data_IF_032543901826
#
_entry.id   IF_032543901826
#
_cell.length_a   1.000
_cell.length_b   1.000
_cell.length_c   1.000
_cell.angle_alpha   90.00
_cell.angle_beta   90.00
_cell.angle_gamma   90.00
#
_symmetry.space_group_name_H-M   'P 1'
#
loop_
_entity.id
_entity.type
_entity.pdbx_description
1 polymer ?
#
# COMPACT_ATOMS: atom_id res chain seq x y z
N UNK A 1 -1.24 13.39 -9.23
CA UNK A 1 -2.14 12.28 -8.73
C UNK A 1 -2.19 13.46 -7.39
N UNK A 2 -3.66 13.77 -6.88
CA UNK A 2 -4.02 14.46 -5.05
C UNK A 2 -4.00 13.42 -4.60
N UNK A 3 -3.90 13.51 -3.46
CA UNK A 3 -3.97 12.36 -2.08
C UNK A 3 -4.17 13.36 -0.88
N UNK A 4 -5.25 12.86 -0.33
CA UNK A 4 -5.62 12.93 1.52
C UNK A 4 -5.80 11.86 2.60
N UNK A 5 -6.17 12.42 3.80
CA UNK A 5 -6.30 11.46 4.38
C UNK A 5 -7.49 11.12 4.73
N UNK A 6 -7.78 10.07 5.25
CA UNK A 6 -8.59 8.78 5.33
C UNK A 6 -8.88 8.05 6.27
N UNK A 7 -9.92 8.64 7.43
CA UNK A 7 -9.61 7.68 8.78
C UNK A 7 -10.39 6.77 8.84
N UNK A 8 -9.53 5.35 9.08
CA UNK A 8 -9.80 4.12 8.98
C UNK A 8 -10.10 3.62 10.31
N UNK A 9 -11.10 2.55 10.65
CA UNK A 9 -10.97 2.02 12.22
C UNK A 9 -10.71 0.97 12.02
N UNK A 10 -9.29 0.62 13.37
CA UNK A 10 -8.71 -0.68 13.05
C UNK A 10 -9.75 -1.70 13.97
N UNK A 11 -9.51 -2.57 14.54
CA UNK A 11 -10.31 -3.81 14.80
C UNK A 11 -10.56 -3.65 16.47
N UNK A 12 -9.44 -2.77 17.19
CA UNK A 12 -9.91 -2.33 18.27
C UNK A 12 -10.29 -0.72 18.68
N UNK A 13 -11.44 -0.50 17.29
CA UNK A 13 -11.85 0.73 17.26
C UNK A 13 -10.68 2.05 17.19
N UNK A 14 -9.50 1.64 17.16
CA UNK A 14 -8.28 2.85 16.80
C UNK A 14 -8.80 3.27 15.81
N UNK A 15 -8.61 4.74 15.55
CA UNK A 15 -8.57 5.67 14.34
C UNK A 15 -7.46 5.48 13.67
N UNK A 16 -7.36 4.79 12.32
CA UNK A 16 -5.98 5.25 11.79
C UNK A 16 -5.63 6.00 10.35
N UNK A 17 -4.81 7.09 10.18
CA UNK A 17 -4.49 7.94 9.73
C UNK A 17 -4.55 7.11 7.99
N UNK A 18 -4.74 7.32 7.20
CA UNK A 18 -4.44 6.55 5.66
C UNK A 18 -4.32 7.51 4.83
N UNK A 19 -3.37 7.62 4.22
CA UNK A 19 -3.15 8.71 2.81
C UNK A 19 -3.52 7.69 1.66
N UNK A 20 -3.96 8.48 1.10
CA UNK A 20 -4.34 7.96 -0.60
C UNK A 20 -4.93 8.81 -1.11
N UNK A 21 -4.97 8.26 -2.76
CA UNK A 21 -5.83 9.41 -3.64
C UNK A 21 -7.27 9.63 -3.22
N UNK A 22 -7.25 11.06 -4.19
CA UNK A 22 -9.20 11.30 -3.42
C UNK A 22 -9.99 10.85 -4.32
N UNK A 23 -9.82 10.08 -5.44
CA UNK A 23 -10.69 9.40 -6.43
C UNK A 23 -10.56 7.71 -6.36
N UNK A 24 -9.91 7.14 -4.96
CA UNK A 24 -9.78 5.95 -4.75
C UNK A 24 -11.47 5.34 -4.23
N UNK A 25 -11.63 4.53 -4.65
CA UNK A 25 -13.14 3.61 -3.64
C UNK A 25 -12.50 2.41 -2.86
N UNK A 26 -12.78 3.02 -1.55
CA UNK A 26 -12.72 2.19 -0.52
C UNK A 26 -13.53 1.05 -0.49
N UNK A 27 -13.80 -0.45 -0.58
CA UNK A 27 -14.43 -1.29 -0.09
C UNK A 27 -15.02 -1.10 1.32
N UNK A 28 -14.54 -0.63 2.25
CA UNK A 28 -14.47 -0.50 3.82
C UNK A 28 -13.84 0.61 4.17
N UNK A 29 -14.11 0.78 5.43
CA UNK A 29 -13.41 1.49 6.27
C UNK A 29 -13.07 0.87 7.29
N UNK A 30 -13.54 -0.28 7.63
CA UNK A 30 -12.89 -0.81 8.40
C UNK A 30 -11.58 -1.84 8.46
N UNK A 31 -10.73 -1.58 8.69
CA UNK A 31 -9.38 -2.46 8.58
C UNK A 31 -9.61 -3.94 8.05
N UNK A 32 -10.66 -4.15 9.40
CA UNK A 32 -10.81 -5.84 9.16
C UNK A 32 -11.30 -6.25 8.62
N UNK A 33 -11.69 -5.87 7.15
CA UNK A 33 -12.21 -5.92 5.99
C UNK A 33 -11.58 -6.33 5.20
N UNK A 34 -10.25 -5.50 4.95
CA UNK A 34 -9.25 -5.93 4.06
C UNK A 34 -8.69 -7.24 4.57
N UNK A 35 -8.94 -8.39 3.81
CA UNK A 35 -8.17 -9.65 4.08
C UNK A 35 -6.91 -10.09 3.50
N UNK A 36 -6.56 -9.20 1.77
CA UNK A 36 -5.81 -9.91 0.98
C UNK A 36 -5.41 -8.82 0.09
N UNK A 37 -4.13 -7.85 0.14
CA UNK A 37 -3.77 -7.06 -0.62
C UNK A 37 -2.64 -6.68 -1.22
N UNK A 38 -1.46 -7.23 0.12
CA UNK A 38 -0.03 -7.06 0.11
C UNK A 38 0.35 -8.60 -1.01
N UNK A 39 0.40 -8.81 -2.05
CA UNK A 39 0.68 -9.89 -2.53
C UNK A 39 -0.17 -10.41 -3.15
N UNK A 40 -0.52 -10.91 -4.13
CA UNK A 40 -1.29 -11.61 -5.14
C UNK A 40 -2.53 -12.74 -4.47
N UNK A 41 -3.70 -12.01 -4.14
CA UNK A 41 -4.78 -12.62 -3.85
C UNK A 41 -5.38 -13.13 -5.03
N UNK A 42 -4.99 -11.89 -6.40
CA UNK A 42 -5.58 -11.72 -7.82
C UNK A 42 -4.51 -10.67 -8.65
N UNK A 43 -3.58 -10.06 -8.35
CA UNK A 43 -3.02 -9.04 -8.75
C UNK A 43 -0.83 -9.46 -9.05
N UNK A 44 -0.51 -8.50 -9.84
CA UNK A 44 0.93 -8.89 -10.39
C UNK A 44 2.21 -8.50 -9.68
N UNK A 45 2.22 -8.49 -8.55
CA UNK A 45 3.17 -8.48 -6.96
C UNK A 45 3.54 -9.72 -6.35
N UNK A 46 4.65 -10.48 -7.32
CA UNK A 46 4.52 -12.00 -6.55
C UNK A 46 5.69 -11.26 -5.55
N UNK A 47 5.61 -11.94 -4.39
CA UNK A 47 6.38 -12.17 -3.25
C UNK A 47 7.28 -11.38 -2.37
N UNK A 48 7.08 -9.98 -3.05
CA UNK A 48 7.85 -8.88 -2.19
C UNK A 48 7.28 -8.37 -0.49
N UNK A 49 6.25 -8.36 -0.77
CA UNK A 49 5.18 -7.65 0.88
C UNK A 49 4.50 -8.99 1.20
N UNK A 50 4.72 -9.61 2.55
CA UNK A 50 3.82 -10.40 3.39
C UNK A 50 2.75 -9.70 3.62
N UNK A 51 1.01 -10.03 3.57
CA UNK A 51 0.43 -9.32 4.25
C UNK A 51 0.22 -8.87 5.61
N UNK A 52 1.03 -9.94 6.57
CA UNK A 52 0.73 -9.58 7.92
C UNK A 52 2.75 -8.90 8.53
N UNK A 53 2.78 -7.99 9.23
CA UNK A 53 4.16 -7.92 9.81
C UNK A 53 3.51 -8.55 11.27
N UNK A 54 4.34 -9.90 12.05
CA UNK A 54 4.26 -10.20 13.02
C UNK A 54 2.95 -9.72 14.09
N UNK A 55 1.46 -10.35 12.94
CA UNK A 55 0.35 -10.33 13.37
C UNK A 55 -0.55 -8.69 13.26
N UNK A 56 0.38 -7.96 12.72
CA UNK A 56 -0.36 -6.76 11.95
C UNK A 56 -0.79 -6.95 10.89
N UNK A 57 -2.18 -6.67 10.51
CA UNK A 57 -2.44 -6.29 9.17
C UNK A 57 -1.72 -4.81 8.58
N UNK A 58 -1.51 -5.36 7.12
CA UNK A 58 -0.94 -3.91 6.68
C UNK A 58 -1.68 -4.04 5.37
N UNK A 59 -2.70 -4.75 4.81
CA UNK A 59 -3.71 -4.88 3.58
C UNK A 59 -4.16 -3.80 2.95
N UNK A 60 -4.69 -2.84 4.15
CA UNK A 60 -4.91 -1.19 3.42
C UNK A 60 -3.71 -0.59 3.04
N UNK A 61 -2.83 -0.66 3.34
CA UNK A 61 -1.55 0.20 3.06
C UNK A 61 -1.00 -0.41 1.14
N UNK A 62 -1.36 -1.46 1.31
CA UNK A 62 -0.76 -2.47 0.14
C UNK A 62 -1.73 -2.21 -1.38
N UNK A 63 -2.94 -1.93 -0.52
CA UNK A 63 -4.59 -1.72 -1.32
C UNK A 63 -4.07 0.04 -2.11
N UNK A 64 -3.89 0.34 -1.39
CA UNK A 64 -3.56 2.27 -1.66
C UNK A 64 -2.70 2.30 -2.46
N UNK A 65 -1.37 1.36 -2.14
CA UNK A 65 -0.12 1.31 -2.86
C UNK A 65 -0.50 0.64 -4.40
N UNK A 66 -0.99 -0.06 -4.75
CA UNK A 66 -1.62 -0.97 -6.15
C UNK A 66 -2.60 -0.25 -6.91
N UNK A 67 -3.22 0.53 -6.09
CA UNK A 67 -4.60 1.71 -6.84
C UNK A 67 -3.97 2.97 -7.48
N UNK A 68 -2.82 3.46 -6.43
CA UNK A 68 -1.60 4.49 -6.73
C UNK A 68 -1.26 3.98 -7.68
N UNK A 69 0.03 2.79 -8.62
CA UNK A 69 0.14 2.64 -8.91
C UNK A 69 -0.70 2.55 -10.13
N UNK A 70 -1.91 1.73 -10.27
CA UNK A 70 -3.07 2.24 -11.28
C UNK A 70 -3.29 3.10 -12.00
N UNK A 71 -3.37 4.34 -10.83
CA UNK A 71 -4.15 5.69 -11.52
C UNK A 71 -2.85 6.58 -11.62
N UNK A 72 -1.78 6.19 -10.95
CA UNK A 72 -0.33 7.58 -11.50
C UNK A 72 0.05 7.61 -12.53
N UNK A 73 0.72 8.71 -13.28
CA UNK A 73 1.29 8.59 -14.38
C UNK A 73 2.56 7.98 -14.50
N UNK A 74 2.76 7.33 -15.98
CA UNK A 74 4.20 6.14 -16.08
C UNK A 74 5.22 7.38 -16.24
N UNK A 75 5.84 7.45 -14.54
CA UNK A 75 6.72 8.53 -14.44
C UNK A 75 7.72 8.26 -13.16
N UNK A 76 8.66 8.23 -13.21
CA UNK A 76 9.63 7.81 -11.83
C UNK A 76 9.30 8.73 -10.59
N UNK A 77 8.97 9.84 -10.82
CA UNK A 77 8.24 10.28 -9.67
C UNK A 77 6.82 10.24 -8.85
N UNK A 78 6.11 9.67 -9.58
CA UNK A 78 5.06 9.27 -9.71
C UNK A 78 5.26 7.26 -8.69
N UNK A 79 5.92 6.92 -9.07
CA UNK A 79 6.35 5.79 -8.60
C UNK A 79 7.02 5.51 -7.12
N UNK A 80 7.62 6.48 -7.53
CA UNK A 80 8.65 6.94 -5.94
C UNK A 80 7.75 7.23 -5.07
N UNK A 81 6.80 8.44 -5.51
CA UNK A 81 5.35 8.81 -4.76
C UNK A 81 5.01 8.09 -4.33
N UNK A 82 4.22 7.11 -4.88
CA UNK A 82 3.45 5.75 -4.50
C UNK A 82 3.84 5.25 -3.48
N UNK A 83 5.41 4.47 -3.61
CA UNK A 83 5.78 3.89 -2.60
C UNK A 83 6.35 4.30 -1.71
N UNK A 84 6.26 5.98 -1.62
CA UNK A 84 6.63 6.71 -0.53
C UNK A 84 5.43 6.87 0.59
N UNK A 85 4.31 6.73 -0.16
CA UNK A 85 2.50 6.71 0.76
C UNK A 85 2.60 5.37 1.28
N UNK A 86 2.97 4.10 0.66
CA UNK A 86 2.73 2.63 1.05
C UNK A 86 3.56 2.81 2.55
N UNK A 87 4.78 3.25 2.33
CA UNK A 87 5.86 3.63 3.70
C UNK A 87 4.94 3.85 5.17
N UNK A 88 4.31 5.66 4.33
CA UNK A 88 3.72 6.36 5.24
C UNK A 88 2.59 5.74 6.39
N UNK A 89 1.72 4.88 4.92
CA UNK A 89 0.40 3.98 5.61
C UNK A 89 0.92 2.83 6.30
N UNK A 90 1.70 2.31 5.76
CA UNK A 90 2.55 1.04 7.04
C UNK A 90 2.82 1.72 8.15
N UNK A 91 3.76 2.53 9.01
CA UNK A 91 4.06 3.72 9.77
C UNK A 91 2.87 3.86 10.20
N UNK A 92 2.02 4.48 9.64
CA UNK A 92 0.26 4.73 10.51
C UNK A 92 -0.18 3.33 11.37
N UNK A 93 -0.01 2.30 10.67
CA UNK A 93 -0.86 1.30 10.59
C UNK A 93 -0.23 0.99 12.19
N UNK A 94 1.46 1.16 12.04
CA UNK A 94 2.32 0.53 13.11
C UNK A 94 1.74 1.35 14.59
N UNK A 95 1.82 2.42 14.30
CA UNK A 95 1.60 3.78 15.07
C UNK A 95 0.16 3.73 16.17
N UNK A 96 -0.64 3.49 15.00
CA UNK A 96 -1.88 3.48 15.95
C UNK A 96 -2.64 1.74 16.33
N UNK A 97 -2.24 0.67 15.59
CA UNK A 97 -2.71 -0.52 15.71
C UNK A 97 -1.45 -1.32 16.94
N UNK A 98 -0.37 -1.11 16.88
CA UNK A 98 0.85 -1.91 17.91
C UNK A 98 0.26 -1.04 19.59
N UNK A 99 0.68 -2.37 20.34
CA UNK A 99 0.45 -1.67 21.68
C UNK A 99 1.80 -1.65 22.41
N UNK A 100 2.67 -2.63 22.09
CA UNK A 100 3.95 -2.96 22.29
C UNK A 100 4.72 -1.97 22.07
N UNK A 101 5.93 -1.16 22.50
CA UNK A 101 7.27 -0.13 22.00
C UNK A 101 7.55 -1.21 21.38
N UNK A 102 8.00 -2.38 21.88
CA UNK A 102 9.52 -3.46 21.17
C UNK A 102 8.70 -3.92 19.90
N UNK A 103 7.25 -4.55 19.83
CA UNK A 103 6.82 -4.67 18.21
C UNK A 103 6.85 -3.71 17.44
N UNK A 104 6.66 -2.21 17.76
CA UNK A 104 6.59 -1.20 17.32
C UNK A 104 8.09 -1.16 16.51
N UNK A 105 9.12 -1.15 16.98
CA UNK A 105 10.43 -0.88 16.44
C UNK A 105 10.77 -1.87 15.56
N UNK A 106 10.25 -3.44 16.09
CA UNK A 106 11.03 -4.56 15.10
C UNK A 106 9.94 -4.26 13.68
N UNK A 107 8.38 -3.72 13.54
CA UNK A 107 7.72 -3.58 12.46
C UNK A 107 8.18 -2.36 11.28
N UNK A 108 8.45 -1.55 12.37
CA UNK A 108 9.15 0.13 11.68
C UNK A 108 10.29 -0.57 10.62
N UNK A 109 11.47 -1.07 11.28
CA UNK A 109 12.28 -2.31 10.71
C UNK A 109 11.95 -2.79 9.38
N UNK A 110 10.62 -3.34 9.67
CA UNK A 110 10.41 -4.53 8.52
C UNK A 110 9.55 -3.53 7.40
N UNK A 111 9.23 -2.26 8.03
CA UNK A 111 8.40 -1.43 6.80
C UNK A 111 9.54 -1.07 6.15
N UNK A 112 10.46 0.07 6.58
CA UNK A 112 11.30 0.18 5.59
C UNK A 112 12.51 -0.58 4.83
N UNK A 113 12.26 -2.12 5.18
CA UNK A 113 12.51 -3.19 4.39
C UNK A 113 11.76 -3.47 3.42
N UNK A 114 10.44 -3.76 3.20
CA UNK A 114 9.24 -3.68 2.40
C UNK A 114 9.48 -2.53 1.14
N UNK A 115 9.47 -1.34 2.35
CA UNK A 115 9.82 -0.22 0.83
C UNK A 115 10.90 -0.15 0.14
N UNK A 116 12.15 -0.53 0.47
CA UNK A 116 13.11 -0.81 0.25
C UNK A 116 13.02 -1.80 -1.29
N UNK A 117 12.08 -3.11 -0.90
CA UNK A 117 11.94 -4.33 -1.70
C UNK A 117 10.98 -3.91 -2.78
N UNK A 118 10.07 -3.41 -2.64
CA UNK A 118 9.47 -2.44 -3.41
C UNK A 118 10.08 -1.39 -4.53
N UNK A 119 10.92 -0.83 -4.35
CA UNK A 119 11.63 0.22 -4.80
C UNK A 119 12.68 -0.10 -5.43
N UNK A 120 13.17 -1.34 -5.00
CA UNK A 120 14.32 -1.89 -6.15
C UNK A 120 13.52 -3.11 -7.23
N UNK A 121 12.90 -3.99 -6.51
CA UNK A 121 11.96 -4.59 -7.52
C UNK A 121 10.87 -4.45 -8.25
N UNK A 122 9.88 -3.31 -7.49
CA UNK A 122 8.88 -3.03 -7.81
C UNK A 122 8.68 -2.59 -9.01
N UNK A 123 10.09 -1.52 -9.60
CA UNK A 123 9.89 -1.26 -10.75
C UNK A 123 9.54 -1.99 -11.94
N UNK A 124 10.25 -2.37 -12.30
CA UNK A 124 9.94 -3.76 -13.25
C UNK A 124 8.19 -3.93 -13.51
N UNK A 125 7.43 -4.24 -12.50
CA UNK A 125 5.85 -4.58 -12.55
C UNK A 125 5.36 -3.78 -12.52
N UNK A 126 5.95 -1.72 -12.06
CA UNK A 126 5.18 -1.10 -12.46
C UNK A 126 4.60 -0.69 -14.06
N UNK A 127 6.38 -0.66 -14.68
CA UNK A 127 6.82 -0.43 -15.69
C UNK A 127 5.57 -1.38 -16.74
N UNK A 128 5.74 -2.33 -16.28
CA UNK A 128 4.82 -3.06 -16.98
C UNK A 128 3.37 -2.86 -17.32
N UNK A 129 2.81 -2.96 -16.04
CA UNK A 129 1.08 -2.15 -15.57
C UNK A 129 1.25 -1.33 -16.75
N UNK A 130 2.12 -0.09 -16.97
CA UNK A 130 2.18 1.24 -17.38
C UNK A 130 2.00 0.78 -19.14
N UNK A 131 2.88 -0.23 -19.43
CA UNK A 131 2.86 -1.09 -20.81
C UNK A 131 1.23 -1.58 -21.22
N UNK A 132 1.17 -2.27 -20.03
CA UNK A 132 -0.35 -2.98 -20.65
C UNK A 132 -1.49 -1.87 -20.90
N UNK A 133 -1.56 -0.88 -19.97
CA UNK A 133 -2.54 0.29 -20.21
C UNK A 133 -2.76 0.95 -21.04
N UNK A 134 -1.43 1.02 -21.64
CA UNK A 134 -1.15 2.41 -22.92
C UNK A 134 -1.41 1.20 -24.28
N UNK A 135 -1.51 -0.22 -24.01
CA UNK A 135 -1.73 -0.63 -25.42
C UNK A 135 -3.71 -0.98 -25.66
N UNK A 136 -4.03 -1.43 -24.20
CA UNK A 136 -5.36 -1.19 -23.96
C UNK A 136 -6.00 0.06 -24.55
N UNK A 137 -5.63 1.19 -24.13
CA UNK A 137 -5.68 2.51 -24.47
C UNK A 137 -5.94 2.58 -26.46
N UNK A 138 -5.08 2.07 -26.92
CA UNK A 138 -4.77 1.92 -28.02
C UNK A 138 -5.09 1.61 -29.02
N UNK A 139 -5.92 0.11 -28.10
CA UNK A 139 -7.51 -1.14 -28.79
C UNK A 139 -8.44 -0.17 -28.50
N UNK A 140 -9.11 -0.02 -27.79
CA UNK A 140 -10.48 0.97 -27.65
C UNK A 140 -10.90 1.80 -28.32
#
# INVERSE_FOLDING_TARGET
MQTKIYMFTGPKGQKVPIVAPVDIEFPSMFLADYASYCGAGKGFGDIIVPETMWGLTITIACYVHDQMWEMCLPTWEAFHFSNSVFLRNILACIANQSQSTILKHLRTYRAVTYYNAVDAFGKKIFWNLKGEQSKQLAEA
#
